data_IF_354137333799
#
_entry.id   IF_354137333799
#
_cell.length_a   1.000
_cell.length_b   1.000
_cell.length_c   1.000
_cell.angle_alpha   90.00
_cell.angle_beta   90.00
_cell.angle_gamma   90.00
#
_symmetry.space_group_name_H-M   'P 1'
#
loop_
_entity.id
_entity.type
_entity.pdbx_description
1 polymer ?
#
# COMPACT_ATOMS: atom_id res chain seq x y z
N UNK A 1 16.61 25.40 -1.07
CA UNK A 1 17.75 25.61 -2.24
C UNK A 1 17.13 24.69 -3.17
N UNK A 2 16.82 23.51 -2.95
CA UNK A 2 16.83 21.68 -3.96
C UNK A 2 15.70 22.23 -4.43
N UNK A 3 14.11 23.21 -4.33
CA UNK A 3 13.11 23.33 -5.03
C UNK A 3 13.61 24.09 -6.41
N UNK A 4 14.53 25.13 -6.18
CA UNK A 4 15.25 26.43 -7.14
C UNK A 4 16.39 25.94 -8.36
N UNK A 5 17.03 25.00 -7.39
CA UNK A 5 17.63 24.40 -8.22
C UNK A 5 17.19 23.65 -9.36
N UNK A 6 16.35 22.55 -9.09
CA UNK A 6 15.57 21.79 -10.04
C UNK A 6 14.73 22.94 -11.00
N UNK A 7 13.87 23.98 -10.34
CA UNK A 7 13.64 24.85 -11.24
C UNK A 7 14.28 25.23 -12.75
N UNK A 8 15.49 25.49 -12.39
CA UNK A 8 16.63 25.81 -13.17
C UNK A 8 16.91 25.00 -14.55
N UNK A 9 16.19 23.66 -14.32
CA UNK A 9 16.71 22.47 -14.73
C UNK A 9 15.30 22.03 -15.63
N UNK A 10 14.07 22.70 -15.49
CA UNK A 10 12.85 22.61 -15.96
C UNK A 10 12.72 23.75 -17.31
N UNK A 11 13.27 23.46 -18.36
CA UNK A 11 12.91 23.87 -19.92
C UNK A 11 11.82 22.58 -20.31
N UNK A 12 11.14 23.33 -20.72
CA UNK A 12 9.25 22.58 -21.12
C UNK A 12 9.45 21.17 -21.92
N UNK A 13 10.64 20.97 -22.46
CA UNK A 13 11.11 19.52 -23.29
C UNK A 13 11.70 18.48 -21.87
N UNK A 14 12.40 19.03 -21.14
CA UNK A 14 12.95 18.23 -20.21
C UNK A 14 12.05 17.99 -18.85
N UNK A 15 11.18 18.30 -18.72
CA UNK A 15 9.98 17.90 -17.65
C UNK A 15 10.19 16.79 -17.18
N UNK A 16 10.18 15.67 -18.38
CA UNK A 16 9.82 14.41 -17.57
C UNK A 16 11.19 14.01 -17.08
N UNK A 17 12.26 13.90 -17.44
CA UNK A 17 13.54 13.17 -16.86
C UNK A 17 13.67 14.38 -15.85
N UNK A 18 13.72 15.36 -15.60
CA UNK A 18 13.61 16.13 -14.01
C UNK A 18 12.64 15.69 -13.33
N UNK A 19 11.49 14.83 -13.53
CA UNK A 19 10.10 14.51 -12.71
C UNK A 19 10.96 12.99 -11.88
N UNK A 20 11.37 12.44 -13.28
CA UNK A 20 11.81 11.00 -13.29
C UNK A 20 13.08 11.29 -11.70
N UNK A 21 13.76 12.13 -12.16
CA UNK A 21 15.21 12.46 -11.03
C UNK A 21 14.60 12.74 -9.94
N UNK A 22 13.71 13.51 -9.35
CA UNK A 22 13.19 14.16 -8.48
C UNK A 22 12.83 12.86 -7.44
N UNK A 23 11.79 12.02 -8.43
CA UNK A 23 11.38 10.93 -7.81
C UNK A 23 12.38 10.01 -7.29
N UNK A 24 13.62 10.00 -8.14
CA UNK A 24 14.93 8.83 -7.91
C UNK A 24 15.65 9.17 -6.60
N UNK A 25 16.18 10.73 -6.21
CA UNK A 25 16.68 11.21 -5.67
C UNK A 25 15.57 11.37 -3.95
N UNK A 26 14.32 11.55 -4.27
CA UNK A 26 13.47 11.31 -2.80
C UNK A 26 13.55 9.79 -2.52
N UNK A 27 13.57 8.92 -3.41
CA UNK A 27 13.86 7.70 -2.66
C UNK A 27 14.66 7.23 -1.61
N UNK A 28 15.66 7.60 -3.02
CA UNK A 28 16.97 7.89 -2.37
C UNK A 28 17.16 8.17 -0.70
N UNK A 29 17.11 9.26 -0.97
CA UNK A 29 16.56 10.22 0.55
C UNK A 29 16.34 9.54 1.71
N UNK A 30 14.78 8.69 0.99
CA UNK A 30 14.37 8.46 2.03
C UNK A 30 14.69 6.79 2.60
N UNK A 31 15.28 5.94 1.65
CA UNK A 31 16.11 5.17 2.22
C UNK A 31 17.14 4.86 2.50
N UNK A 32 18.15 6.09 2.76
CA UNK A 32 19.19 6.66 3.30
C UNK A 32 19.04 6.64 4.68
N UNK A 33 17.92 7.62 5.05
CA UNK A 33 17.15 7.75 6.37
C UNK A 33 16.58 7.07 7.00
N UNK A 34 16.22 6.07 6.47
CA UNK A 34 15.59 5.21 6.97
C UNK A 34 16.75 4.08 7.66
N UNK A 35 17.54 3.24 6.89
CA UNK A 35 18.74 2.94 7.35
C UNK A 35 19.39 3.14 8.44
N UNK A 36 19.76 4.69 8.32
CA UNK A 36 20.68 5.41 9.68
C UNK A 36 19.52 5.37 10.41
N UNK A 37 18.32 5.68 10.31
CA UNK A 37 17.62 5.91 11.56
C UNK A 37 17.24 4.34 12.18
N UNK A 38 17.46 3.43 11.51
CA UNK A 38 16.97 2.35 12.19
C UNK A 38 18.53 1.72 12.75
N UNK A 39 19.23 2.04 12.05
CA UNK A 39 20.52 1.93 13.05
C UNK A 39 20.43 2.38 14.32
N UNK A 40 20.38 3.81 14.19
CA UNK A 40 20.26 4.60 15.59
C UNK A 40 19.54 3.88 16.49
N UNK A 41 18.46 3.29 16.11
CA UNK A 41 17.41 2.66 16.95
C UNK A 41 17.83 1.74 17.31
N UNK A 42 18.46 0.80 17.19
CA UNK A 42 18.74 -1.22 17.11
C UNK A 42 20.31 -0.40 18.15
N UNK A 43 20.60 0.99 18.39
CA UNK A 43 21.83 0.88 19.09
C UNK A 43 21.27 1.48 20.49
N UNK A 44 20.25 2.51 20.18
CA UNK A 44 19.46 3.40 21.55
C UNK A 44 18.88 2.24 22.49
N UNK A 45 18.42 1.14 21.61
CA UNK A 45 17.89 -0.21 22.20
C UNK A 45 18.58 -1.11 22.57
N UNK A 46 19.27 -1.01 22.42
CA UNK A 46 20.44 -2.17 22.77
C UNK A 46 20.22 -3.63 22.45
N UNK A 47 19.81 -3.63 21.03
CA UNK A 47 19.36 -4.78 20.39
C UNK A 47 20.38 -5.55 19.66
N UNK A 48 20.50 -6.18 19.97
CA UNK A 48 21.90 -7.51 19.74
C UNK A 48 21.19 -9.08 19.00
N UNK A 49 20.42 -9.18 19.43
CA UNK A 49 19.80 -10.51 19.23
C UNK A 49 18.80 -10.27 18.38
N UNK A 50 18.12 -11.47 17.64
CA UNK A 50 16.70 -11.44 17.20
C UNK A 50 15.85 -11.32 18.45
N UNK A 51 16.01 -12.17 19.34
CA UNK A 51 15.21 -12.05 20.65
C UNK A 51 15.00 -10.62 21.24
N UNK A 52 15.54 -9.76 21.06
CA UNK A 52 15.88 -8.49 21.52
C UNK A 52 15.01 -7.73 20.38
N UNK A 53 14.85 -7.83 19.32
CA UNK A 53 13.63 -7.31 18.26
C UNK A 53 12.48 -7.75 19.07
N UNK A 54 12.15 -8.82 18.91
CA UNK A 54 10.90 -9.82 19.04
C UNK A 54 10.21 -8.82 20.59
N UNK A 55 11.28 -8.94 21.57
CA UNK A 55 10.61 -8.36 22.77
C UNK A 55 11.37 -6.49 23.11
N UNK A 56 10.93 -6.10 21.81
CA UNK A 56 11.13 -4.55 21.60
C UNK A 56 9.73 -3.86 21.37
N UNK A 57 9.83 -2.84 22.67
CA UNK A 57 8.21 -2.12 22.79
C UNK A 57 8.73 -1.32 21.88
N UNK A 58 9.52 -0.93 21.23
CA UNK A 58 10.00 0.54 20.45
C UNK A 58 9.61 0.24 19.02
N UNK A 59 8.98 0.85 18.06
CA UNK A 59 9.71 0.38 16.49
C UNK A 59 10.61 0.48 16.18
N UNK A 60 11.40 -0.28 15.67
CA UNK A 60 13.15 -0.44 15.62
C UNK A 60 12.92 0.21 14.03
N UNK A 61 12.65 0.13 12.88
CA UNK A 61 12.59 0.00 11.63
C UNK A 61 11.40 1.80 11.50
N UNK A 62 12.08 3.03 11.63
CA UNK A 62 10.95 3.94 11.23
C UNK A 62 12.05 5.21 10.68
N UNK A 63 11.52 6.20 9.86
CA UNK A 63 12.52 7.64 9.32
C UNK A 63 11.97 8.39 10.80
N UNK A 64 13.44 9.24 10.61
CA UNK A 64 13.68 9.81 11.26
C UNK A 64 12.66 11.55 11.42
N UNK A 65 12.87 11.71 12.60
CA UNK A 65 11.38 13.06 13.13
C UNK A 65 11.28 13.85 11.48
N UNK A 66 12.16 14.75 10.89
CA UNK A 66 12.33 15.33 10.39
C UNK A 66 11.41 14.74 8.78
N UNK A 67 12.05 13.69 8.02
CA UNK A 67 11.67 12.66 7.16
C UNK A 67 9.92 12.42 7.49
N UNK A 68 9.71 12.41 8.55
CA UNK A 68 8.49 11.19 9.13
C UNK A 68 7.40 12.43 8.61
N UNK A 69 7.74 13.80 9.13
CA UNK A 69 6.81 15.37 8.83
C UNK A 69 6.78 15.42 7.61
N UNK A 70 7.76 15.47 6.53
CA UNK A 70 7.56 15.43 5.41
C UNK A 70 6.67 14.51 4.54
N UNK A 71 7.20 13.30 4.87
CA UNK A 71 6.28 11.86 4.47
C UNK A 71 4.83 12.43 4.96
N UNK A 72 4.54 13.01 5.69
CA UNK A 72 3.18 12.79 6.46
C UNK A 72 2.79 14.13 5.79
N UNK A 73 3.59 14.92 5.38
CA UNK A 73 3.02 16.34 4.15
C UNK A 73 2.44 15.82 3.29
N UNK A 74 3.45 14.73 2.38
CA UNK A 74 3.11 14.44 1.40
C UNK A 74 1.93 13.46 1.18
N UNK A 75 1.90 12.63 2.37
CA UNK A 75 0.84 11.52 2.41
C UNK A 75 -0.56 12.37 2.27
N UNK A 76 -0.81 13.28 3.16
CA UNK A 76 -1.77 14.46 3.21
C UNK A 76 -2.14 14.83 1.56
N UNK A 77 -1.35 15.69 1.41
CA UNK A 77 -1.34 16.04 -0.32
C UNK A 77 -2.07 15.11 -0.97
N UNK A 78 -1.23 14.14 -1.49
CA UNK A 78 -2.01 12.83 -2.52
C UNK A 78 -3.24 12.52 -2.03
N UNK A 79 -3.35 11.88 -0.52
CA UNK A 79 -4.67 11.60 0.20
C UNK A 79 -6.13 12.99 -0.41
N UNK A 80 -5.80 14.13 -0.13
CA UNK A 80 -6.36 15.02 -0.75
C UNK A 80 -6.92 14.98 -2.40
N UNK A 81 -6.06 15.16 -3.41
CA UNK A 81 -5.48 15.30 -4.54
C UNK A 81 -5.80 14.13 -5.54
N UNK A 82 -5.24 13.29 -4.94
CA UNK A 82 -5.34 11.84 -5.85
C UNK A 82 -6.23 11.06 -5.11
N UNK A 83 -5.87 10.67 -4.11
CA UNK A 83 -6.88 9.19 -3.77
C UNK A 83 -8.41 9.85 -3.52
N UNK A 84 -8.63 11.07 -3.01
CA UNK A 84 -10.39 11.65 -3.01
C UNK A 84 -10.44 11.95 -4.16
N UNK A 85 -9.31 11.70 -5.61
CA UNK A 85 -10.25 12.49 -6.29
C UNK A 85 -11.64 11.91 -6.87
N UNK A 86 -12.70 12.63 -7.67
CA UNK A 86 -13.95 11.65 -8.16
C UNK A 86 -14.05 10.56 -9.06
N UNK A 87 -12.57 10.77 -10.18
CA UNK A 87 -12.33 9.67 -10.82
C UNK A 87 -12.10 8.10 -10.23
N UNK A 88 -10.98 8.36 -9.15
CA UNK A 88 -10.70 7.40 -8.31
C UNK A 88 -11.69 7.09 -7.02
N UNK A 89 -12.48 7.79 -6.93
CA UNK A 89 -12.98 7.29 -5.76
C UNK A 89 -14.77 6.53 -6.43
N UNK A 90 -14.88 6.77 -7.99
CA UNK A 90 -15.45 5.90 -8.55
C UNK A 90 -15.62 4.48 -9.18
N UNK A 91 -14.53 4.47 -9.32
CA UNK A 91 -13.71 3.19 -9.45
C UNK A 91 -13.68 2.41 -8.50
N UNK A 92 -12.90 2.62 -7.28
CA UNK A 92 -13.15 2.16 -6.30
C UNK A 92 -14.28 1.62 -5.83
N UNK A 93 -15.38 2.43 -5.79
CA UNK A 93 -16.90 2.07 -5.36
C UNK A 93 -17.21 1.13 -6.65
N UNK A 94 -16.89 1.15 -7.88
CA UNK A 94 -17.17 0.08 -8.64
C UNK A 94 -16.51 -1.44 -8.30
N UNK A 95 -15.94 -1.38 -7.85
CA UNK A 95 -14.82 -2.40 -7.30
C UNK A 95 -15.42 -2.94 -5.59
N UNK A 96 -15.64 -2.35 -5.08
CA UNK A 96 -16.48 -2.51 -4.15
C UNK A 96 -17.62 -3.30 -4.24
N UNK A 97 -18.74 -2.98 -5.18
CA UNK A 97 -19.89 -3.18 -5.28
C UNK A 97 -19.80 -4.77 -6.14
N UNK A 98 -18.24 -4.51 -6.78
CA UNK A 98 -18.34 -6.06 -7.56
C UNK A 98 -17.96 -7.40 -6.53
N UNK A 99 -17.01 -6.96 -5.48
CA UNK A 99 -16.84 -7.62 -4.42
C UNK A 99 -17.77 -8.58 -3.29
N UNK A 100 -18.64 -6.89 -3.07
CA UNK A 100 -19.89 -7.13 -2.04
C UNK A 100 -20.47 -8.35 -3.05
N UNK A 101 -21.07 -7.90 -4.33
CA UNK A 101 -21.90 -8.62 -4.96
C UNK A 101 -21.36 -9.81 -5.42
N UNK A 102 -20.32 -10.29 -5.36
CA UNK A 102 -19.36 -11.89 -5.52
C UNK A 102 -19.38 -12.47 -4.38
N UNK A 103 -19.29 -11.73 -2.59
CA UNK A 103 -19.41 -12.37 -1.71
C UNK A 103 -20.53 -13.14 -1.80
N UNK A 104 -22.11 -12.08 -1.87
CA UNK A 104 -23.30 -12.34 -1.34
C UNK A 104 -23.42 -13.87 -2.23
N UNK A 105 -23.20 -13.51 -3.89
CA UNK A 105 -23.54 -14.94 -4.84
C UNK A 105 -22.39 -16.31 -4.42
N UNK A 106 -21.37 -16.02 -3.82
CA UNK A 106 -20.47 -17.12 -3.68
C UNK A 106 -21.43 -17.65 -1.99
N UNK A 107 -21.72 -17.11 -0.97
CA UNK A 107 -22.34 -17.69 0.26
C UNK A 107 -23.94 -18.34 -0.18
N UNK A 108 -24.75 -17.91 -0.96
CA UNK A 108 -25.74 -18.68 -1.86
C UNK A 108 -25.32 -20.50 -2.06
N UNK A 109 -24.01 -19.94 -2.56
CA UNK A 109 -23.39 -21.72 -2.91
C UNK A 109 -22.13 -21.96 -3.08
N UNK A 110 -21.84 -22.19 -2.15
CA UNK A 110 -20.00 -21.78 -1.75
C UNK A 110 -19.47 -22.91 -2.00
N UNK A 111 -19.91 -24.29 -1.84
CA UNK A 111 -19.07 -25.47 -2.80
C UNK A 111 -19.53 -25.26 -3.88
N UNK A 112 -19.61 -24.84 -4.65
CA UNK A 112 -19.27 -24.50 -6.26
C UNK A 112 -17.67 -23.99 -6.57
N UNK A 113 -17.38 -23.22 -5.49
CA UNK A 113 -15.94 -22.31 -5.83
C UNK A 113 -15.22 -22.62 -4.54
N UNK A 114 -15.55 -23.78 -3.21
CA UNK A 114 -14.85 -23.45 -2.52
C UNK A 114 -14.92 -24.84 -1.93
N UNK A 115 -13.67 -25.94 -1.49
CA UNK A 115 -13.92 -27.03 -0.96
C UNK A 115 -14.34 -27.62 0.60
N UNK A 116 -15.04 -28.21 0.49
CA UNK A 116 -15.67 -28.58 1.64
C UNK A 116 -15.80 -28.17 2.71
N UNK A 117 -14.16 -28.99 3.24
CA UNK A 117 -13.24 -29.07 4.42
C UNK A 117 -12.74 -27.20 4.76
N UNK A 118 -12.78 -26.27 3.92
CA UNK A 118 -12.56 -25.03 4.17
C UNK A 118 -13.63 -24.63 4.62
N UNK A 119 -14.72 -24.31 4.00
CA UNK A 119 -16.31 -24.48 4.46
C UNK A 119 -16.45 -24.88 6.17
N UNK A 120 -16.30 -26.13 6.22
CA UNK A 120 -16.62 -26.52 7.77
C UNK A 120 -15.95 -25.90 8.57
N UNK A 121 -14.48 -25.33 8.25
CA UNK A 121 -13.91 -24.77 9.60
C UNK A 121 -14.33 -23.25 10.15
N UNK A 122 -14.60 -22.58 8.42
CA UNK A 122 -15.44 -21.12 9.01
C UNK A 122 -15.72 -20.69 7.66
N UNK A 123 -17.30 -20.76 7.59
CA UNK A 123 -17.60 -20.32 5.97
C UNK A 123 -17.18 -19.31 5.46
N UNK A 124 -17.32 -18.02 6.59
CA UNK A 124 -17.34 -16.88 5.70
C UNK A 124 -15.76 -16.21 5.80
N UNK A 125 -15.12 -16.89 6.65
CA UNK A 125 -13.19 -16.80 6.40
C UNK A 125 -13.12 -17.08 4.91
N UNK A 126 -13.87 -18.34 4.40
CA UNK A 126 -13.35 -19.22 3.41
C UNK A 126 -13.67 -18.67 2.18
N UNK A 127 -15.13 -18.19 2.17
CA UNK A 127 -15.29 -17.26 0.91
C UNK A 127 -14.40 -15.80 1.09
N UNK A 128 -13.84 -14.99 2.06
CA UNK A 128 -13.10 -13.56 2.09
C UNK A 128 -11.72 -14.07 1.48
N UNK A 129 -11.38 -15.51 2.04
CA UNK A 129 -9.56 -15.80 1.63
C UNK A 129 -9.82 -15.96 0.22
N UNK A 130 -11.16 -16.85 0.05
CA UNK A 130 -10.98 -17.21 -1.62
C UNK A 130 -11.17 -15.65 -2.72
N UNK A 131 -12.01 -15.18 -2.33
CA UNK A 131 -12.18 -13.54 -2.92
C UNK A 131 -10.44 -13.03 -2.72
N UNK A 132 -9.90 -12.80 -1.85
CA UNK A 132 -8.90 -12.00 -2.04
C UNK A 132 -7.42 -12.80 -2.60
N UNK A 133 -7.68 -13.76 -2.57
CA UNK A 133 -6.87 -14.65 -3.35
C UNK A 133 -7.08 -14.34 -5.13
N UNK A 134 -8.22 -13.45 -5.06
CA UNK A 134 -8.46 -13.26 -6.90
C UNK A 134 -7.39 -12.17 -6.84
N UNK A 135 -7.13 -12.39 -8.97
CA UNK A 135 -6.50 -10.85 -9.55
C UNK A 135 -7.48 -10.26 -9.68
N UNK A 136 -7.47 -8.48 -10.18
CA UNK A 136 -9.01 -8.43 -10.35
C UNK A 136 -9.32 -8.22 -11.67
N UNK A 137 -8.68 -8.51 -12.36
CA UNK A 137 -9.39 -9.38 -13.50
C UNK A 137 -10.05 -10.19 -13.71
N UNK A 138 -9.72 -11.81 -12.43
CA UNK A 138 -10.39 -12.72 -12.56
C UNK A 138 -11.92 -12.67 -12.02
N UNK A 139 -11.69 -11.63 -10.14
CA UNK A 139 -12.63 -10.84 -10.25
C UNK A 139 -13.99 -10.40 -10.80
N UNK A 140 -13.65 -9.85 -12.00
CA UNK A 140 -14.54 -9.02 -12.98
C UNK A 140 -15.19 -10.34 -13.73
N UNK A 141 -14.40 -10.73 -14.10
CA UNK A 141 -14.41 -12.00 -15.28
C UNK A 141 -15.76 -12.94 -14.38
N UNK A 142 -15.30 -13.43 -13.41
CA UNK A 142 -16.32 -14.10 -12.25
C UNK A 142 -17.34 -13.22 -12.02
N UNK A 143 -17.56 -12.24 -11.88
CA UNK A 143 -18.99 -11.13 -11.23
C UNK A 143 -19.22 -11.15 -12.72
N UNK A 144 -18.75 -11.18 -13.38
CA UNK A 144 -19.73 -10.73 -15.19
C UNK A 144 -20.39 -12.14 -15.21
N UNK A 145 -19.95 -13.38 -15.08
CA UNK A 145 -20.16 -14.82 -15.64
C UNK A 145 -21.24 -15.52 -14.29
N UNK A 146 -21.19 -14.80 -13.15
CA UNK A 146 -22.34 -15.56 -12.13
C UNK A 146 -23.33 -14.30 -11.59
N UNK A 147 -23.09 -13.52 -13.05
CA UNK A 147 -24.48 -12.06 -12.72
C UNK A 147 -26.06 -12.20 -12.99
#
# INVERSE_FOLDING_TARGET
>A
EYVRAIQKFIDKNNYKIATYQIIRDSIDLMIKDLINNTKKNLVLNKVKTFKDVINSNNTLVNFSKSLRDSENEIRHFLRLKMYNHKNILKKNDKGKLIIKNLFKKIEKNPKKFITINELYKNKYRAISDFISGMTDRYAINLYNKIK
#
